data_IF_768064529200
#
_entry.id   IF_768064529200
#
_cell.length_a   1.000
_cell.length_b   1.000
_cell.length_c   1.000
_cell.angle_alpha   90.00
_cell.angle_beta   90.00
_cell.angle_gamma   90.00
#
_symmetry.space_group_name_H-M   'P 1'
#
loop_
_entity.id
_entity.type
_entity.pdbx_description
1 polymer ?
#
# COMPACT_ATOMS: atom_id res chain seq x y z
N UNK A 1 7.79 -5.62 4.87
CA UNK A 1 7.81 -4.12 4.11
C UNK A 1 9.16 -3.40 3.96
N UNK A 2 10.13 -3.32 2.91
CA UNK A 2 11.13 -2.68 2.96
C UNK A 2 10.92 -1.35 2.07
N UNK A 3 11.72 -0.52 2.80
CA UNK A 3 12.24 1.75 1.95
C UNK A 3 13.39 0.74 1.15
N UNK A 4 13.86 1.09 -0.53
CA UNK A 4 14.61 1.24 -1.12
C UNK A 4 14.67 1.98 -1.85
N UNK A 5 15.68 2.22 -2.63
CA UNK A 5 15.80 3.19 -4.06
C UNK A 5 16.33 2.95 -5.35
N UNK A 6 15.90 2.92 -6.39
CA UNK A 6 16.38 3.06 -7.52
C UNK A 6 15.69 3.60 -8.44
N UNK A 7 16.49 4.17 -9.43
CA UNK A 7 16.59 4.99 -10.58
C UNK A 7 16.01 6.24 -10.35
N UNK A 8 16.37 6.98 -9.16
CA UNK A 8 16.39 8.19 -8.82
C UNK A 8 14.56 8.36 -7.84
N UNK A 9 13.87 7.64 -8.17
CA UNK A 9 12.93 7.09 -7.45
C UNK A 9 13.09 6.13 -5.95
N UNK A 10 12.19 6.93 -4.96
CA UNK A 10 12.27 5.92 -3.50
C UNK A 10 11.11 5.03 -3.56
N UNK A 11 11.17 3.69 -3.66
CA UNK A 11 10.29 2.65 -3.73
C UNK A 11 9.82 1.78 -2.36
N UNK A 12 8.59 1.76 -2.06
CA UNK A 12 8.21 0.93 -0.86
C UNK A 12 7.61 -0.46 -1.51
N UNK A 13 8.29 -1.63 -1.22
CA UNK A 13 8.86 -2.45 -1.81
C UNK A 13 7.35 -3.77 -0.75
N UNK A 14 6.03 -4.05 -1.48
CA UNK A 14 5.29 -4.98 -1.01
C UNK A 14 4.67 -5.72 -1.54
N UNK A 15 4.49 -7.08 -0.85
CA UNK A 15 3.92 -8.29 -1.59
C UNK A 15 4.79 -9.31 -2.73
N UNK A 16 3.91 -10.44 -2.94
CA UNK A 16 4.63 -11.59 -4.27
C UNK A 16 3.83 -11.79 -5.39
N UNK A 17 2.50 -11.35 -5.08
CA UNK A 17 1.46 -11.04 -6.60
C UNK A 17 0.92 -9.52 -6.63
N UNK A 18 1.56 -9.12 -8.02
CA UNK A 18 1.34 -7.42 -7.85
C UNK A 18 -0.08 -7.27 -8.84
N UNK A 19 -0.78 -8.51 -9.40
CA UNK A 19 -1.72 -7.90 -9.95
C UNK A 19 -3.27 -7.29 -9.38
N UNK A 20 -3.04 -7.11 -8.34
CA UNK A 20 -3.98 -7.14 -7.40
C UNK A 20 -4.29 -5.63 -6.52
N UNK A 21 -3.21 -4.80 -6.85
CA UNK A 21 -2.51 -3.37 -5.92
C UNK A 21 -3.50 -2.14 -6.20
N UNK A 22 -4.41 -2.26 -5.47
CA UNK A 22 -5.08 -0.69 -5.40
C UNK A 22 -4.86 0.72 -4.15
N UNK A 23 -4.97 1.28 -4.93
CA UNK A 23 -4.31 3.08 -3.94
C UNK A 23 -5.51 4.02 -4.22
N UNK A 24 -5.80 4.44 -2.94
CA UNK A 24 -6.97 4.92 -2.62
C UNK A 24 -6.62 6.58 -1.99
N UNK A 25 -6.14 7.56 -2.12
CA UNK A 25 -5.46 8.66 -1.83
C UNK A 25 -6.44 9.07 -0.60
N UNK A 26 -5.57 9.76 0.14
CA UNK A 26 -6.82 10.72 1.23
C UNK A 26 -5.88 12.07 1.20
N UNK A 27 -6.24 13.33 1.94
CA UNK A 27 -5.42 14.21 2.41
C UNK A 27 -4.30 14.05 3.08
N UNK A 28 -3.96 13.10 3.55
CA UNK A 28 -2.78 12.65 4.57
C UNK A 28 -1.73 11.40 4.10
N UNK A 29 -2.01 11.09 2.60
CA UNK A 29 -1.78 9.71 3.07
C UNK A 29 -2.66 8.95 1.79
N UNK A 30 -2.89 7.57 2.26
CA UNK A 30 -3.94 7.05 1.75
C UNK A 30 -4.06 5.45 1.98
N UNK A 31 -4.85 4.72 1.32
CA UNK A 31 -4.81 3.65 1.58
C UNK A 31 -4.33 2.35 0.35
N UNK A 32 -3.72 1.03 1.03
CA UNK A 32 -2.87 0.34 -0.25
C UNK A 32 -4.02 -0.81 -0.06
N UNK A 33 -4.72 -1.31 -0.98
CA UNK A 33 -5.06 -2.24 -0.55
C UNK A 33 -4.32 -3.29 -2.17
N UNK A 34 -4.27 -4.94 -1.19
CA UNK A 34 -3.76 -5.94 -2.35
C UNK A 34 -4.94 -6.74 -2.55
N UNK A 35 -5.58 -7.28 -3.29
CA UNK A 35 -6.33 -7.70 -3.73
C UNK A 35 -6.12 -9.18 -3.61
N UNK A 36 -6.84 -10.48 -3.19
CA UNK A 36 -6.15 -11.71 -2.76
C UNK A 36 -7.70 -12.50 -2.96
N UNK A 37 -8.96 -11.95 -2.83
CA UNK A 37 -10.14 -12.35 -3.11
C UNK A 37 -11.09 -11.63 -2.45
N UNK A 38 -11.83 -10.90 -3.27
CA UNK A 38 -13.10 -10.38 -3.61
C UNK A 38 -14.07 -11.05 -4.84
N UNK A 39 -15.34 -10.30 -4.47
CA UNK A 39 -16.51 -10.85 -5.91
C UNK A 39 -16.43 -9.57 -6.44
N UNK A 40 -15.89 -8.39 -6.06
CA UNK A 40 -15.98 -7.59 -6.69
C UNK A 40 -15.06 -5.88 -6.31
N UNK A 41 -14.94 -5.05 -6.76
CA UNK A 41 -13.32 -4.07 -6.45
C UNK A 41 -14.58 -3.33 -5.30
N UNK A 42 -15.71 -2.89 -5.56
CA UNK A 42 -16.42 -2.25 -4.50
C UNK A 42 -16.56 -3.09 -3.37
N UNK A 43 -16.55 -3.87 -3.40
CA UNK A 43 -16.39 -4.55 -1.86
C UNK A 43 -15.17 -4.93 -1.01
N UNK A 44 -14.49 -4.85 -2.27
CA UNK A 44 -13.04 -4.59 -1.80
C UNK A 44 -12.03 -3.57 -0.96
N UNK A 45 -12.82 -2.31 -1.71
CA UNK A 45 -12.60 -0.75 -1.19
C UNK A 45 -13.68 -0.78 0.05
N UNK A 46 -14.93 -1.33 0.46
CA UNK A 46 -15.50 -1.41 1.69
C UNK A 46 -14.67 -2.06 2.70
N UNK A 47 -14.24 -3.22 2.32
CA UNK A 47 -13.52 -3.86 3.35
C UNK A 47 -12.19 -3.27 3.37
N UNK A 48 -11.70 -2.75 2.68
CA UNK A 48 -10.11 -1.63 3.25
C UNK A 48 -10.52 -0.98 4.04
N UNK A 49 -11.68 -0.01 3.70
CA UNK A 49 -11.74 1.46 4.55
C UNK A 49 -12.05 0.58 5.93
N UNK A 50 -13.08 -0.50 6.34
CA UNK A 50 -13.65 -0.91 7.17
C UNK A 50 -12.08 -1.60 8.16
N UNK A 51 -10.81 -2.34 7.56
CA UNK A 51 -9.76 -2.74 8.27
C UNK A 51 -9.03 -1.72 8.95
N UNK A 52 -9.33 -0.44 8.29
CA UNK A 52 -8.15 0.93 8.42
C UNK A 52 -9.22 1.35 9.57
N UNK A 53 -10.15 1.28 9.89
CA UNK A 53 -10.97 1.75 10.78
C UNK A 53 -10.85 1.17 11.99
N UNK A 54 -10.59 -0.12 11.93
CA UNK A 54 -10.43 -0.96 13.19
C UNK A 54 -9.07 -0.70 14.00
N UNK A 55 -7.75 0.05 13.16
CA UNK A 55 -6.91 1.03 13.67
C UNK A 55 -5.99 -0.70 14.41
N UNK A 56 -6.13 -1.87 14.10
CA UNK A 56 -5.75 -2.98 14.28
C UNK A 56 -4.30 -3.88 13.24
N UNK A 57 -3.35 -3.17 13.36
CA UNK A 57 -2.28 -3.41 12.67
C UNK A 57 -1.25 -3.86 13.15
N UNK A 58 -0.71 -4.94 12.25
CA UNK A 58 0.14 -6.21 12.49
C UNK A 58 1.70 -5.68 12.43
N UNK A 59 2.04 -4.50 11.61
CA UNK A 59 3.61 -3.66 11.23
C UNK A 59 3.05 -2.85 10.64
N UNK A 60 4.13 -1.94 11.51
CA UNK A 60 4.19 -0.90 11.10
C UNK A 60 5.71 -0.25 11.11
N UNK A 61 6.03 0.55 10.13
CA UNK A 61 7.10 1.11 9.68
C UNK A 61 6.93 2.68 9.59
N UNK A 62 8.20 3.38 10.40
CA UNK A 62 8.24 4.96 9.49
C UNK A 62 8.89 4.97 8.22
N UNK A 63 8.75 5.59 7.38
CA UNK A 63 9.72 6.40 6.52
C UNK A 63 9.65 7.92 6.64
N UNK A 64 10.57 8.44 6.29
CA UNK A 64 10.77 9.95 5.52
C UNK A 64 10.67 9.44 4.39
N UNK A 65 10.16 10.44 3.53
CA UNK A 65 9.29 10.75 2.29
C UNK A 65 10.05 12.15 1.92
N UNK A 66 11.30 12.16 0.92
CA UNK A 66 12.03 12.88 0.37
C UNK A 66 11.68 13.96 -0.24
N UNK A 67 11.34 12.45 -1.38
CA UNK A 67 10.81 12.82 -2.54
C UNK A 67 8.97 12.84 -2.80
N UNK A 68 8.14 13.89 -3.51
CA UNK A 68 7.08 13.60 -3.99
C UNK A 68 6.29 12.77 -4.80
N UNK A 69 7.35 12.21 -5.20
CA UNK A 69 7.20 10.93 -6.47
C UNK A 69 7.97 9.52 -5.67
N UNK A 70 6.83 8.69 -5.54
CA UNK A 70 7.12 7.34 -5.11
C UNK A 70 6.52 6.21 -5.37
N UNK A 71 6.96 5.09 -6.03
CA UNK A 71 6.60 4.11 -6.25
C UNK A 71 6.31 2.61 -5.51
N UNK A 72 5.31 2.02 -5.61
CA UNK A 72 4.55 0.63 -4.92
C UNK A 72 4.85 -0.48 -6.19
N UNK A 73 5.67 -1.38 -5.48
CA UNK A 73 6.12 -2.29 -6.15
C UNK A 73 6.04 -3.87 -5.11
N UNK A 74 5.80 -5.26 -6.05
CA UNK A 74 5.92 -6.25 -5.49
C UNK A 74 7.45 -6.45 -5.34
N UNK A 75 8.07 -7.21 -4.39
CA UNK A 75 9.11 -7.74 -3.99
C UNK A 75 10.27 -8.33 -5.10
N UNK A 76 9.33 -9.23 -6.35
CA UNK A 76 9.81 -10.28 -6.91
C UNK A 76 9.96 -9.09 -8.39
N UNK A 77 9.62 -7.76 -8.53
CA UNK A 77 9.22 -7.31 -9.62
C UNK A 77 10.47 -7.05 -9.85
N UNK A 78 10.82 -6.63 -11.29
CA UNK A 78 11.86 -5.90 -11.82
C UNK A 78 10.85 -4.88 -12.59
N UNK A 79 11.59 -3.95 -13.53
CA UNK A 79 11.50 -2.65 -14.29
C UNK A 79 10.82 -2.93 -15.34
N UNK A 80 11.42 -3.99 -15.95
CA UNK A 80 10.71 -4.55 -17.10
C UNK A 80 10.21 -5.62 -17.02
N UNK A 81 9.56 -6.03 -15.79
CA UNK A 81 8.73 -6.95 -15.71
C UNK A 81 7.05 -6.41 -15.81
N UNK A 82 6.27 -7.25 -15.82
CA UNK A 82 4.63 -6.52 -16.51
C UNK A 82 3.77 -6.96 -15.26
N UNK A 83 4.83 -6.94 -14.17
CA UNK A 83 4.25 -6.99 -12.22
C UNK A 83 3.84 -5.57 -12.00
N UNK A 84 2.33 -4.90 -11.76
CA UNK A 84 1.56 -3.78 -11.38
C UNK A 84 2.76 -2.96 -10.75
N UNK A 85 2.80 -1.96 -10.98
CA UNK A 85 3.46 -0.94 -9.94
C UNK A 85 2.62 0.26 -9.92
N UNK A 86 2.41 0.86 -8.80
CA UNK A 86 1.47 1.59 -8.13
C UNK A 86 2.42 3.22 -8.13
N UNK A 87 2.13 4.02 -8.83
CA UNK A 87 2.69 5.16 -8.90
C UNK A 87 2.17 6.02 -7.76
N UNK A 88 2.82 6.55 -6.33
CA UNK A 88 1.83 7.42 -5.27
C UNK A 88 2.39 9.31 -5.54
N UNK A 89 1.81 10.04 -5.18
CA UNK A 89 2.30 11.46 -5.27
C UNK A 89 1.94 11.85 -3.44
N UNK A 90 3.08 11.95 -2.83
CA UNK A 90 2.70 12.02 -1.32
C UNK A 90 3.71 13.41 -1.27
N UNK A 91 3.30 14.15 0.14
CA UNK A 91 3.71 15.43 0.61
C UNK A 91 5.35 14.76 1.22
N UNK A 92 6.17 16.07 1.24
CA UNK A 92 7.56 16.07 1.82
C UNK A 92 6.97 15.85 3.54
N UNK A 93 7.95 14.96 4.27
CA UNK A 93 7.64 14.54 5.70
C UNK A 93 7.49 13.06 6.20
N UNK A 94 6.96 13.07 7.27
CA UNK A 94 7.31 11.66 8.28
C UNK A 94 6.07 11.21 8.07
N UNK A 95 6.06 9.73 7.41
CA UNK A 95 5.04 8.58 7.16
C UNK A 95 4.97 7.54 8.08
N UNK A 96 3.64 7.50 8.86
CA UNK A 96 3.90 5.97 9.31
C UNK A 96 2.64 4.87 8.53
N UNK A 97 3.55 3.61 7.94
CA UNK A 97 3.03 2.35 6.64
C UNK A 97 2.51 1.42 8.05
N UNK A 98 1.33 1.49 8.13
CA UNK A 98 0.74 0.23 8.57
C UNK A 98 -0.06 -1.03 8.04
N UNK A 99 0.54 -2.35 8.50
CA UNK A 99 -0.16 -2.77 7.73
C UNK A 99 -0.74 -4.26 7.98
N UNK A 100 -1.86 -4.63 7.89
CA UNK A 100 -2.45 -6.34 8.31
C UNK A 100 -3.04 -6.80 6.99
N UNK A 101 -2.69 -8.01 7.57
CA UNK A 101 -3.80 -9.26 6.10
C UNK A 101 -5.16 -9.55 7.32
N UNK A 102 -6.25 -9.08 6.50
CA UNK A 102 -7.29 -9.69 7.06
C UNK A 102 -8.45 -10.35 5.95
N UNK A 103 -9.31 -11.44 6.28
CA UNK A 103 -9.98 -11.79 5.72
C UNK A 103 -11.21 -11.77 6.71
N UNK A 104 -12.42 -12.24 5.67
CA UNK A 104 -13.57 -12.45 6.23
C UNK A 104 -14.43 -13.47 5.38
N UNK A 105 -15.74 -14.13 5.25
CA UNK A 105 -16.25 -14.88 4.43
C UNK A 105 -16.09 -14.57 3.19
N UNK A 106 -16.40 -13.65 2.98
CA UNK A 106 -15.99 -13.17 1.12
C UNK A 106 -14.77 -12.37 0.72
N UNK A 107 -14.03 -11.99 1.55
CA UNK A 107 -12.99 -10.72 1.08
C UNK A 107 -11.28 -11.46 1.71
N UNK A 108 -10.49 -11.28 0.93
CA UNK A 108 -9.02 -11.27 1.52
C UNK A 108 -8.23 -10.44 1.28
N UNK A 109 -7.82 -9.60 1.78
CA UNK A 109 -6.68 -8.63 1.37
C UNK A 109 -5.53 -8.05 2.58
N UNK A 110 -4.71 -7.93 1.44
CA UNK A 110 -3.32 -7.10 2.95
C UNK A 110 -3.41 -5.20 2.45
N UNK A 111 -4.28 -5.02 3.76
CA UNK A 111 -4.06 -3.67 3.45
C UNK A 111 -3.19 -2.81 4.11
N UNK A 112 -2.87 -2.02 3.74
CA UNK A 112 -1.82 -0.83 4.07
C UNK A 112 -2.49 0.41 3.82
N UNK A 113 -1.98 1.32 5.15
CA UNK A 113 -2.07 2.64 5.20
C UNK A 113 -1.11 3.59 5.49
N UNK A 114 -1.20 4.38 4.90
CA UNK A 114 -0.18 5.66 4.59
C UNK A 114 -0.70 6.53 5.41
N UNK A 115 0.16 7.08 6.60
CA UNK A 115 -0.74 8.08 7.34
C UNK A 115 0.73 9.36 7.61
N UNK A 116 0.71 10.53 7.13
CA UNK A 116 1.23 11.45 7.40
C UNK A 116 2.23 12.24 9.00
N UNK A 117 2.92 12.00 9.29
CA UNK A 117 3.05 12.33 10.92
C UNK A 117 3.15 14.22 10.78
N UNK A 118 1.95 14.35 11.66
CA UNK A 118 2.06 15.70 12.00
C UNK A 118 3.48 16.43 12.78
#
# INVERSE_FOLDING_TARGET
>A
MHRIRFKDRDVLRIGEDPGDLYWLPNSSGGLIIQWIAADSLEQLLEFGRFVAEQDSWTEELDIEVVSTSWRLMDSCGFDDDEQPKVDLVLERGLYRVSATYQQNDSTMATVYQLKHQA
#
